data_IF_618304036821
#
_entry.id   IF_618304036821
#
_cell.length_a   1.000
_cell.length_b   1.000
_cell.length_c   1.000
_cell.angle_alpha   90.00
_cell.angle_beta   90.00
_cell.angle_gamma   90.00
#
_symmetry.space_group_name_H-M   'P 1'
#
loop_
_entity.id
_entity.type
_entity.pdbx_description
1 polymer ?
#
# COMPACT_ATOMS: atom_id res chain seq x y z
N UNK A 1 -4.36 -17.22 -2.32
CA UNK A 1 -5.33 -15.93 -2.27
C UNK A 1 -4.87 -14.61 -1.11
N UNK A 2 -4.95 -13.32 -1.49
CA UNK A 2 -4.73 -12.16 -0.94
C UNK A 2 -6.14 -12.15 0.37
N UNK A 3 -7.17 -12.23 0.15
CA UNK A 3 -8.14 -12.35 1.32
C UNK A 3 -8.13 -13.62 2.26
N UNK A 4 -7.88 -14.60 1.66
CA UNK A 4 -7.64 -15.97 3.00
C UNK A 4 -6.64 -15.91 3.81
N UNK A 5 -5.31 -14.80 3.20
CA UNK A 5 -4.34 -14.64 3.87
C UNK A 5 -4.59 -13.64 5.08
N UNK A 6 -5.95 -12.21 4.62
CA UNK A 6 -6.17 -11.23 5.61
C UNK A 6 -6.64 -11.97 6.71
N UNK A 7 -7.80 -13.08 6.24
CA UNK A 7 -8.31 -13.56 7.28
C UNK A 7 -7.58 -14.32 8.09
N UNK A 8 -6.61 -15.58 7.78
CA UNK A 8 -6.11 -16.14 8.79
C UNK A 8 -4.52 -15.95 9.39
N UNK A 9 -4.12 -15.58 8.57
CA UNK A 9 -2.43 -14.73 8.46
C UNK A 9 -2.46 -13.40 9.64
N UNK A 10 -3.43 -12.93 9.31
CA UNK A 10 -3.63 -11.34 10.07
C UNK A 10 -2.22 -10.75 9.67
N UNK A 11 -2.47 -9.98 8.34
CA UNK A 11 -0.57 -9.52 8.29
C UNK A 11 -1.00 -8.14 8.84
N UNK A 12 0.58 -7.91 9.30
CA UNK A 12 0.62 -6.36 9.76
C UNK A 12 0.68 -5.03 8.57
N UNK A 13 0.80 -5.60 7.08
CA UNK A 13 0.41 -4.55 6.10
C UNK A 13 0.12 -5.34 5.02
N UNK A 14 -0.72 -4.53 3.92
CA UNK A 14 -1.22 -5.01 2.98
C UNK A 14 -0.19 -3.89 1.95
N UNK A 15 0.51 -4.75 0.95
CA UNK A 15 1.29 -3.88 -0.36
C UNK A 15 0.97 -4.06 -1.41
N UNK A 16 0.11 -2.87 -2.33
CA UNK A 16 -0.40 -3.24 -3.21
C UNK A 16 0.67 -2.27 -4.02
N UNK A 17 1.36 -3.00 -5.19
CA UNK A 17 2.40 -2.45 -5.94
C UNK A 17 1.74 -1.37 -6.61
N UNK A 18 0.25 -1.69 -7.63
CA UNK A 18 -0.08 -0.01 -8.35
C UNK A 18 -1.91 -0.69 -7.75
N UNK A 19 -1.99 0.50 -7.84
CA UNK A 19 -3.76 0.95 -8.22
C UNK A 19 -3.86 1.70 -9.64
N UNK A 20 -4.26 0.63 -10.57
CA UNK A 20 -4.05 0.65 -12.00
C UNK A 20 -5.94 0.82 -12.61
N UNK A 21 -5.97 1.00 -13.89
CA UNK A 21 -7.44 0.87 -14.26
C UNK A 21 -8.52 -0.04 -14.37
N UNK A 22 -7.69 -1.35 -14.11
CA UNK A 22 -8.60 -2.45 -13.41
C UNK A 22 -9.34 -2.36 -12.29
N UNK A 23 -8.32 -2.02 -11.44
CA UNK A 23 -8.76 -1.57 -9.62
C UNK A 23 -9.78 -0.19 -9.98
N UNK A 24 -9.64 0.56 -10.53
CA UNK A 24 -10.34 1.80 -10.67
C UNK A 24 -11.90 1.60 -11.08
N UNK A 25 -11.88 0.22 -12.55
CA UNK A 25 -13.15 -0.23 -12.54
C UNK A 25 -13.66 -0.96 -11.75
N UNK A 26 -13.55 -0.99 -10.56
CA UNK A 26 -13.78 -1.82 -9.36
C UNK A 26 -13.47 -3.56 -9.39
N UNK A 27 -12.37 -3.87 -10.36
CA UNK A 27 -12.40 -5.61 -9.94
C UNK A 27 -10.42 -5.28 -9.32
N UNK A 28 -10.13 -5.86 -9.53
CA UNK A 28 -8.38 -6.43 -9.10
C UNK A 28 -8.33 -6.43 -7.44
N UNK A 29 -7.31 -5.87 -6.91
CA UNK A 29 -7.19 -5.74 -5.90
C UNK A 29 -7.91 -4.22 -4.77
N UNK A 30 -9.02 -4.30 -4.76
CA UNK A 30 -9.97 -3.27 -4.67
C UNK A 30 -10.48 -3.86 -3.64
N UNK A 31 -10.98 -5.07 -3.64
CA UNK A 31 -11.84 -6.30 -2.76
C UNK A 31 -10.82 -6.10 -1.11
N UNK A 32 -9.52 -6.15 -1.73
CA UNK A 32 -8.43 -6.61 -1.03
C UNK A 32 -8.28 -5.64 0.00
N UNK A 33 -8.36 -4.28 -0.23
CA UNK A 33 -8.06 -3.00 0.16
C UNK A 33 -8.89 -3.15 0.81
N UNK A 34 -10.10 -2.78 0.41
CA UNK A 34 -11.41 -2.58 1.81
C UNK A 34 -11.44 -3.86 2.46
N UNK A 35 -11.39 -4.87 2.77
CA UNK A 35 -11.25 -5.89 3.43
C UNK A 35 -9.94 -5.54 4.71
N UNK A 36 -9.01 -5.41 4.12
CA UNK A 36 -7.54 -4.47 4.62
C UNK A 36 -7.66 -3.59 5.80
N UNK A 37 -8.66 -2.93 5.24
CA UNK A 37 -8.92 -0.95 6.20
C UNK A 37 -10.35 -1.80 7.10
N UNK A 38 -11.21 -2.16 6.53
CA UNK A 38 -12.04 -2.32 7.61
C UNK A 38 -11.56 -3.46 8.53
N UNK A 39 -10.33 -4.39 9.03
CA UNK A 39 -9.80 -4.83 9.50
C UNK A 39 -8.63 -3.96 10.14
N UNK A 40 -8.57 -2.82 10.04
CA UNK A 40 -7.36 -2.16 10.69
C UNK A 40 -6.18 -2.38 10.33
N UNK A 41 -5.95 -3.24 9.14
CA UNK A 41 -4.54 -3.23 8.65
C UNK A 41 -4.20 -2.32 7.65
N UNK A 42 -2.84 -1.77 7.87
CA UNK A 42 -2.72 -0.52 7.20
C UNK A 42 -2.38 -0.92 5.68
N UNK A 43 -2.21 -0.23 4.80
CA UNK A 43 -2.52 -0.58 3.27
C UNK A 43 -1.79 0.60 2.86
N UNK A 44 -0.72 -0.14 2.06
CA UNK A 44 0.60 1.08 1.02
C UNK A 44 0.20 0.82 -0.48
N UNK A 45 -0.04 1.78 -0.82
CA UNK A 45 -0.61 1.41 -2.39
C UNK A 45 -0.08 2.25 -3.37
N UNK A 46 0.83 1.70 -4.53
CA UNK A 46 1.39 2.56 -5.49
C UNK A 46 0.45 3.59 -6.39
N UNK A 47 0.65 4.58 -6.65
CA UNK A 47 -0.84 5.08 -7.64
C UNK A 47 0.12 6.06 -8.13
N UNK A 48 -0.16 5.37 -9.59
CA UNK A 48 0.78 6.33 -10.71
C UNK A 48 -0.13 7.52 -11.26
N UNK A 49 0.41 8.52 -11.04
CA UNK A 49 -0.01 10.24 -10.99
C UNK A 49 -1.48 9.88 -12.00
N UNK A 50 -1.53 9.75 -13.44
CA UNK A 50 -2.89 9.71 -14.12
C UNK A 50 -3.90 8.86 -12.97
N UNK A 51 -4.09 8.03 -12.40
CA UNK A 51 -5.07 7.75 -11.64
C UNK A 51 -4.95 7.94 -10.18
N UNK A 52 -4.54 8.95 -9.90
CA UNK A 52 -4.40 9.31 -8.61
C UNK A 52 -6.04 10.16 -8.34
N UNK A 53 -6.12 10.75 -9.35
CA UNK A 53 -8.48 11.16 -8.68
C UNK A 53 -9.19 10.20 -8.67
N UNK A 54 -8.49 8.94 -9.44
CA UNK A 54 -9.50 7.77 -9.47
C UNK A 54 -9.30 7.37 -7.75
N UNK A 55 -8.37 7.37 -7.51
CA UNK A 55 -7.62 6.65 -6.33
C UNK A 55 -8.57 7.25 -4.98
N UNK A 56 -8.07 8.58 -5.26
CA UNK A 56 -9.08 9.56 -4.47
C UNK A 56 -9.97 9.71 -4.12
N UNK A 57 -10.76 9.15 -5.47
CA UNK A 57 -12.42 9.30 -5.27
C UNK A 57 -13.07 7.63 -4.72
N UNK A 58 -11.95 6.78 -4.65
CA UNK A 58 -11.97 5.11 -4.07
C UNK A 58 -12.09 5.72 -2.72
N UNK A 59 -11.12 6.07 -2.16
CA UNK A 59 -10.73 6.24 -0.34
C UNK A 59 -10.93 7.07 -0.39
N UNK A 60 -11.57 8.38 -0.55
CA UNK A 60 -11.89 9.95 -0.15
C UNK A 60 -10.58 9.90 1.04
N UNK A 61 -11.40 10.77 2.14
CA UNK A 61 -10.55 11.13 3.57
C UNK A 61 -9.68 9.73 3.92
N UNK A 62 -9.83 8.48 3.59
CA UNK A 62 -9.01 8.02 4.37
C UNK A 62 -7.82 7.52 3.84
N UNK A 63 -7.27 7.80 2.79
CA UNK A 63 -5.53 7.71 2.58
C UNK A 63 -4.77 9.43 2.71
N UNK A 64 -3.68 9.11 3.27
CA UNK A 64 -3.16 10.18 3.33
C UNK A 64 -2.32 9.36 2.15
N UNK A 65 -1.79 11.07 1.06
CA UNK A 65 -0.79 11.05 0.19
C UNK A 65 0.91 11.37 0.85
N UNK A 66 2.13 10.34 0.35
CA UNK A 66 3.20 10.19 0.83
C UNK A 66 4.03 10.76 -0.24
N UNK A 67 5.39 11.24 -0.18
CA UNK A 67 6.34 11.61 -1.41
C UNK A 67 6.90 9.95 -1.63
N UNK A 68 7.32 9.51 -2.63
CA UNK A 68 8.00 8.54 -3.20
C UNK A 68 9.99 8.53 -2.71
N UNK A 69 9.62 8.56 -1.11
CA UNK A 69 10.57 8.79 -0.66
C UNK A 69 10.73 7.73 0.59
N UNK A 70 11.60 7.13 0.60
CA UNK A 70 12.22 5.60 1.48
C UNK A 70 11.56 6.22 3.07
N UNK A 71 12.52 7.39 3.06
CA UNK A 71 11.96 7.97 4.51
C UNK A 71 10.65 8.09 4.82
N UNK A 72 9.35 8.80 4.15
CA UNK A 72 8.38 9.29 4.00
C UNK A 72 7.90 7.64 4.26
N UNK A 73 7.93 6.73 3.60
CA UNK A 73 7.25 5.66 3.92
C UNK A 73 8.03 4.81 5.25
N UNK A 74 9.14 5.11 5.63
CA UNK A 74 9.32 4.10 6.93
C UNK A 74 8.83 4.83 7.71
N UNK A 75 8.60 6.28 7.87
CA UNK A 75 8.15 7.00 8.94
C UNK A 75 6.62 6.59 9.44
N UNK A 76 5.70 6.80 8.51
CA UNK A 76 4.64 5.90 8.19
C UNK A 76 4.26 4.59 8.51
N UNK A 77 5.41 3.78 8.17
CA UNK A 77 5.28 2.06 8.81
C UNK A 77 5.32 2.48 10.52
N UNK A 78 6.58 3.26 10.93
CA UNK A 78 6.64 3.32 12.21
C UNK A 78 5.44 3.75 12.72
N UNK A 79 4.98 4.87 12.07
CA UNK A 79 3.25 5.45 13.18
C UNK A 79 2.30 4.60 12.95
N UNK A 80 2.25 3.05 12.17
CA UNK A 80 1.11 1.94 12.03
C UNK A 80 1.33 1.17 12.63
N UNK A 81 2.92 1.00 13.88
CA UNK A 81 3.28 0.72 14.39
C UNK A 81 4.52 -0.98 14.34
N UNK A 82 4.11 -0.68 12.93
CA UNK A 82 4.99 -1.32 12.41
C UNK A 82 6.64 -1.29 12.35
N UNK A 83 7.17 -2.43 13.34
CA UNK A 83 8.51 -1.95 13.82
C UNK A 83 9.59 -3.44 13.27
N UNK A 84 10.84 -3.01 13.40
CA UNK A 84 11.57 -4.07 12.87
C UNK A 84 12.14 -4.11 11.52
N UNK A 85 11.97 -3.42 10.57
CA UNK A 85 12.31 -3.05 8.93
C UNK A 85 13.16 -2.30 9.25
N UNK A 86 14.25 -3.44 8.61
CA UNK A 86 16.10 -3.08 8.09
C UNK A 86 16.07 -1.58 7.52
N UNK A 87 16.60 -0.74 7.48
CA UNK A 87 16.67 0.46 6.72
C UNK A 87 17.12 0.55 5.78
N UNK A 88 15.91 0.84 4.84
CA UNK A 88 15.27 0.37 3.37
C UNK A 88 16.11 1.06 2.67
N UNK A 89 17.05 2.14 2.93
CA UNK A 89 18.22 2.75 2.37
C UNK A 89 19.77 1.31 1.51
N UNK A 90 19.69 0.57 2.84
CA UNK A 90 20.38 -0.49 2.83
C UNK A 90 20.83 -1.40 1.85
N UNK A 91 19.44 -2.29 1.34
CA UNK A 91 18.82 -3.28 0.45
C UNK A 91 18.45 -2.53 -0.87
N UNK A 92 19.00 -1.52 -1.26
CA UNK A 92 18.58 -0.91 -2.22
C UNK A 92 19.72 -1.14 -3.38
N UNK A 93 20.89 -1.83 -3.26
CA UNK A 93 21.79 -1.84 -3.57
C UNK A 93 21.88 -2.67 -4.75
N UNK A 94 20.85 -3.07 -5.38
CA UNK A 94 20.84 -4.32 -6.48
C UNK A 94 20.71 -3.64 -7.90
N UNK A 95 20.95 -4.14 -9.43
CA UNK A 95 20.93 -3.48 -10.40
C UNK A 95 19.26 -3.34 -11.26
N UNK A 96 18.49 -3.45 -10.22
CA UNK A 96 16.80 -3.04 -10.40
C UNK A 96 16.42 -2.39 -9.92
N UNK A 97 15.79 -1.29 -10.18
CA UNK A 97 14.89 -0.15 -10.15
C UNK A 97 13.91 -0.43 -10.83
N UNK A 98 12.72 -0.19 -10.36
CA UNK A 98 11.33 0.22 -11.34
C UNK A 98 10.61 1.49 -10.34
N UNK A 99 10.71 2.57 -11.16
CA UNK A 99 10.03 3.32 -10.61
C UNK A 99 8.31 3.38 -10.48
#
# INVERSE_FOLDING_TARGET
NVLHSLYDDSPALLVVNKFGKVEGDGGGMRQAIVEAVDRGIPVLVGVPARNLDRWRAFVGSLSRELPAEAAAITGWLRDCGIAGLPDVAERLVGPVRTV
#
